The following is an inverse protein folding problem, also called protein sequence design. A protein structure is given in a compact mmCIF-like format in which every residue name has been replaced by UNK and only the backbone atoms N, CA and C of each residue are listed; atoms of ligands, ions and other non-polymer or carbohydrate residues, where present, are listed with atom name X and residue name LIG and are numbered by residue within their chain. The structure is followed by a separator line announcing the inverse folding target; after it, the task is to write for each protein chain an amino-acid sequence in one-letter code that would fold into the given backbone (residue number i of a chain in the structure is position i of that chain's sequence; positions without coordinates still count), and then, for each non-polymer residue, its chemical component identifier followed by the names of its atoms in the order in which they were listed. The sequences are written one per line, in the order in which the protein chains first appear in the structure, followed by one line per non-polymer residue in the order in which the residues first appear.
data_IF_736163586650
#
_entry.id   IF_736163586650
#
_cell.length_a   1.000
_cell.length_b   1.000
_cell.length_c   1.000
_cell.angle_alpha   90.00
_cell.angle_beta   90.00
_cell.angle_gamma   90.00
#
_symmetry.space_group_name_H-M   'P 1'
#
loop_
_entity.id
_entity.type
_entity.pdbx_description
1 polymer ?
#
# COMPACT_ATOMS: atom_id res chain seq x y z
N UNK A 1 -7.82 7.24 -9.99
CA UNK A 1 -8.81 6.78 -8.45
C UNK A 1 -8.14 8.09 -8.15
N UNK A 2 -8.73 8.50 -7.07
CA UNK A 2 -8.05 9.38 -6.00
C UNK A 2 -7.78 8.85 -4.90
N UNK A 3 -7.34 10.32 -3.99
CA UNK A 3 -7.18 9.81 -2.18
C UNK A 3 -8.12 10.25 -1.99
N UNK A 4 -9.33 9.47 -1.00
CA UNK A 4 -10.65 9.70 -0.21
C UNK A 4 -10.08 11.18 0.35
N UNK A 5 -9.44 11.09 1.09
CA UNK A 5 -9.11 12.71 1.79
C UNK A 5 -8.70 13.81 1.18
N UNK A 6 -7.92 14.14 0.03
CA UNK A 6 -7.50 15.05 -0.49
C UNK A 6 -7.76 14.74 -2.14
N UNK A 7 -8.16 13.84 -2.33
CA UNK A 7 -8.41 13.87 -4.31
C UNK A 7 -7.74 13.60 -4.99
N UNK A 8 -6.03 13.30 -4.31
CA UNK A 8 -4.78 13.11 -5.08
C UNK A 8 -4.93 12.20 -5.80
N UNK A 9 -4.09 12.08 -6.78
CA UNK A 9 -4.09 11.03 -8.18
C UNK A 9 -3.31 9.70 -7.83
N UNK A 10 -3.98 8.49 -7.73
CA UNK A 10 -2.91 7.39 -7.65
C UNK A 10 -2.19 7.42 -8.66
N UNK A 11 -0.80 6.96 -8.54
CA UNK A 11 0.02 6.73 -9.61
C UNK A 11 0.29 5.25 -10.36
N UNK A 12 -0.67 4.93 -11.06
CA UNK A 12 -0.32 3.49 -11.55
C UNK A 12 1.08 3.36 -12.27
N UNK A 13 0.99 1.85 -11.76
CA UNK A 13 2.50 1.29 -12.13
C UNK A 13 3.32 1.61 -11.36
N UNK A 14 3.19 2.96 -10.08
CA UNK A 14 4.41 2.74 -9.50
C UNK A 14 5.24 1.55 -8.60
N UNK A 15 6.52 1.83 -8.55
CA UNK A 15 7.31 0.47 -7.72
C UNK A 15 6.96 0.17 -6.37
N UNK A 16 5.91 1.07 -5.65
CA UNK A 16 5.80 1.24 -4.52
C UNK A 16 4.61 0.59 -4.27
N UNK A 17 3.79 0.06 -5.50
CA UNK A 17 2.55 -0.88 -5.65
C UNK A 17 1.23 0.17 -5.64
N UNK A 18 -0.01 -0.07 -5.10
CA UNK A 18 -1.22 0.55 -5.13
C UNK A 18 -1.41 1.68 -4.54
N UNK A 19 -0.99 1.54 -3.21
CA UNK A 19 -0.66 3.04 -2.55
C UNK A 19 0.26 3.60 -2.56
N UNK A 20 0.54 4.07 -4.20
CA UNK A 20 1.26 4.99 -4.30
C UNK A 20 0.23 6.22 -4.84
N UNK A 21 0.47 7.66 -3.86
CA UNK A 21 -0.71 8.38 -3.99
C UNK A 21 0.08 9.97 -3.80
N UNK A 22 -0.05 10.79 -5.11
CA UNK A 22 0.47 11.71 -5.23
C UNK A 22 -0.51 12.84 -4.34
N UNK A 23 -0.56 12.77 -3.10
CA UNK A 23 -1.21 13.36 -1.94
C UNK A 23 -0.81 14.85 -2.16
N UNK A 24 -1.70 15.81 -1.46
CA UNK A 24 -1.87 17.12 -1.15
C UNK A 24 -0.99 17.48 0.36
N UNK A 25 -0.25 18.85 0.47
CA UNK A 25 0.58 18.69 1.14
C UNK A 25 -0.03 18.76 2.46
N UNK A 26 -1.68 19.01 2.39
CA UNK A 26 -2.65 19.53 2.94
C UNK A 26 -3.50 18.13 4.30
N UNK A 27 -3.04 16.90 3.28
CA UNK A 27 -3.84 15.44 3.03
C UNK A 27 -3.38 14.97 4.98
N UNK A 28 -4.24 14.72 5.33
CA UNK A 28 -3.94 13.71 6.58
C UNK A 28 -3.85 12.57 6.56
N UNK A 29 -3.96 11.93 5.64
CA UNK A 29 -3.62 10.66 5.34
C UNK A 29 -2.09 10.54 4.87
N UNK A 30 -1.51 11.75 4.30
CA UNK A 30 -0.29 11.86 3.89
C UNK A 30 0.54 11.78 4.98
N UNK A 31 0.39 12.43 6.27
CA UNK A 31 1.22 11.98 7.38
C UNK A 31 1.25 10.53 7.97
N UNK A 32 -0.05 10.13 7.66
CA UNK A 32 0.10 8.94 8.05
C UNK A 32 0.55 7.46 7.35
N UNK A 33 0.42 7.90 5.60
CA UNK A 33 0.89 6.86 4.96
C UNK A 33 2.50 7.21 4.89
N UNK A 34 3.07 8.44 5.06
CA UNK A 34 4.63 8.66 5.01
C UNK A 34 5.18 7.98 6.49
N UNK A 35 4.32 8.11 7.64
CA UNK A 35 5.07 7.76 9.19
C UNK A 35 5.14 6.02 8.61
N UNK A 36 4.12 5.29 8.60
CA UNK A 36 3.72 3.80 8.02
C UNK A 36 5.08 3.73 7.02
N UNK A 37 5.37 4.04 5.90
CA UNK A 37 6.66 4.09 5.28
C UNK A 37 8.23 4.14 6.04
N UNK A 38 7.86 5.37 6.75
CA UNK A 38 9.36 5.57 7.28
C UNK A 38 9.62 4.52 8.39
N UNK A 39 8.26 3.99 9.12
CA UNK A 39 8.63 3.01 9.86
C UNK A 39 8.66 1.46 9.36
N UNK A 40 8.10 1.43 8.04
CA UNK A 40 8.64 -0.13 6.97
C UNK A 40 10.21 0.44 6.67
N UNK A 41 10.93 1.35 6.08
CA UNK A 41 12.34 1.50 6.24
C UNK A 41 12.89 1.61 7.19
N UNK A 42 12.99 1.70 8.44
CA UNK A 42 13.32 1.84 9.09
C UNK A 42 13.19 -0.08 9.99
N UNK A 43 12.09 -0.53 9.63
CA UNK A 43 12.39 -1.98 10.24
C UNK A 43 13.05 -2.76 9.43
N UNK A 44 13.17 -2.51 7.65
CA UNK A 44 13.51 -3.48 7.10
C UNK A 44 14.95 -3.28 7.25
N UNK A 45 15.33 -4.54 7.96
CA UNK A 45 17.21 -4.26 8.43
C UNK A 45 17.55 -5.77 6.87
N UNK A 46 16.73 -6.23 6.06
CA UNK A 46 17.21 -6.88 5.14
C UNK A 46 15.78 -7.56 4.66
N UNK A 47 15.32 -7.44 3.61
CA UNK A 47 14.32 -8.82 2.77
C UNK A 47 12.88 -8.26 2.60
N UNK A 48 12.06 -9.60 3.15
CA UNK A 48 10.43 -9.43 3.02
C UNK A 48 9.50 -9.21 4.42
N UNK A 49 8.57 -8.90 5.07
CA UNK A 49 8.37 -8.69 6.28
C UNK A 49 6.41 -8.73 5.60
N UNK A 50 5.75 -9.37 6.25
CA UNK A 50 4.40 -9.77 6.67
C UNK A 50 3.29 -8.66 7.92
N UNK A 51 2.39 -8.52 7.43
CA UNK A 51 2.00 -7.67 8.61
C UNK A 51 0.51 -7.34 8.87
N UNK A 52 -0.03 -7.55 9.69
CA UNK A 52 -1.81 -6.59 9.33
C UNK A 52 -1.75 -5.47 8.74
N UNK A 53 -2.89 -5.53 7.42
CA UNK A 53 -2.67 -4.33 7.26
C UNK A 53 -3.23 -2.88 8.45
N UNK A 54 -2.47 -1.95 8.10
CA UNK A 54 -3.14 -0.26 8.74
C UNK A 54 -4.69 0.00 8.48
N UNK A 55 -5.28 1.14 9.85
CA UNK A 55 -5.79 1.01 9.07
C UNK A 55 -6.24 2.22 8.08
N UNK A 56 -4.99 2.93 7.94
CA UNK A 56 -4.92 3.82 7.19
C UNK A 56 -4.79 3.10 5.54
N UNK A 57 -4.22 1.89 5.38
CA UNK A 57 -4.04 1.04 4.33
C UNK A 57 -4.85 0.57 4.01
N UNK A 58 -6.58 0.24 4.82
CA UNK A 58 -7.69 -0.24 4.90
C UNK A 58 -8.32 0.61 3.92
N UNK A 59 -8.28 1.75 4.74
CA UNK A 59 -9.21 3.13 3.84
C UNK A 59 -8.88 3.80 2.82
N UNK A 60 -7.76 3.25 2.12
CA UNK A 60 -6.98 3.70 0.82
C UNK A 60 -7.50 2.47 -0.40
N UNK A 61 -7.05 0.98 0.26
CA UNK A 61 -7.69 0.23 -0.28
C UNK A 61 -9.23 0.03 -0.52
N UNK A 62 -10.20 0.28 -0.09
CA UNK A 62 -11.42 0.30 0.08
C UNK A 62 -11.56 1.84 -0.96
N UNK A 63 -11.06 3.05 -0.86
CA UNK A 63 -11.22 4.20 -1.90
C UNK A 63 -10.55 3.59 -3.16
N UNK A 64 -9.79 2.44 -3.04
CA UNK A 64 -9.45 1.60 -4.43
C UNK A 64 -10.37 1.27 -4.93
N UNK A 65 -11.43 0.67 -3.94
CA UNK A 65 -12.69 -0.14 -4.67
C UNK A 65 -12.50 -1.50 -4.49
N UNK A 66 -11.33 -1.69 -3.65
CA UNK A 66 -10.93 -3.06 -3.22
C UNK A 66 -12.18 -3.62 -2.18
N UNK A 67 -12.66 -4.81 -2.25
CA UNK A 67 -13.80 -5.81 -0.85
C UNK A 67 -12.48 -6.01 0.13
N UNK A 68 -12.21 -5.95 1.18
CA UNK A 68 -11.32 -5.99 2.11
C UNK A 68 -11.61 -7.45 3.08
N UNK A 69 -10.91 -8.25 3.22
CA UNK A 69 -11.27 -9.10 4.20
C UNK A 69 -10.74 -8.56 5.93
N UNK A 70 -11.83 -9.23 6.49
CA UNK A 70 -11.71 -9.08 7.86
C UNK A 70 -9.73 -8.95 8.61
N UNK A 71 -9.34 -10.24 8.25
CA UNK A 71 -8.12 -9.79 8.21
C UNK A 71 -7.46 -9.89 7.01
N UNK A 72 -6.93 -8.44 7.01
CA UNK A 72 -5.85 -9.01 5.62
C UNK A 72 -4.33 -8.56 6.18
N UNK A 73 -3.53 -8.67 5.28
CA UNK A 73 -2.00 -8.74 5.64
C UNK A 73 -1.47 -8.38 4.55
N UNK A 74 -0.96 -6.90 4.85
CA UNK A 74 0.05 -6.07 4.06
C UNK A 74 1.82 -7.56 4.10
N UNK A 75 2.11 -6.91 2.85
CA UNK A 75 3.46 -7.94 2.72
C UNK A 75 3.86 -6.65 1.93
N UNK A 76 5.27 -5.90 2.83
CA UNK A 76 6.20 -5.28 2.61
C UNK A 76 7.54 -5.86 2.08
N UNK A 77 7.90 -5.65 0.54
CA UNK A 77 9.16 -6.16 0.20
C UNK A 77 9.97 -4.69 -0.51
N UNK A 78 11.32 -5.36 0.15
CA UNK A 78 12.37 -4.16 -0.66
C UNK A 78 13.12 -4.35 -1.74
N UNK A 79 13.26 -4.12 -2.49
CA UNK A 79 13.78 -4.18 -3.46
C UNK A 79 14.43 -2.61 -4.52
N UNK A 80 16.05 -2.75 -4.21
CA UNK A 80 17.02 -2.01 -5.09
C UNK A 80 16.63 -0.49 -4.40
N UNK A 81 16.50 -0.60 -3.13
CA UNK A 81 16.62 1.09 -2.36
C UNK A 81 15.08 1.56 -2.60
N UNK A 82 14.12 0.79 -2.63
CA UNK A 82 12.79 0.84 -2.50
C UNK A 82 12.08 -0.03 -1.80
N UNK A 83 10.78 0.23 -1.37
CA UNK A 83 9.97 -0.77 -0.90
C UNK A 83 8.85 -0.56 -1.79
N UNK A 84 8.08 -1.69 -1.38
CA UNK A 84 6.70 -2.36 -2.41
C UNK A 84 5.99 -2.89 -1.17
N UNK A 85 4.80 -2.39 -1.12
CA UNK A 85 3.31 -3.26 -0.27
C UNK A 85 2.76 -3.81 -1.18
N UNK A 86 2.28 -5.01 -1.05
CA UNK A 86 1.06 -6.25 -1.79
C UNK A 86 0.24 -6.72 -0.88
N UNK A 87 -0.87 -7.30 -1.49
CA UNK A 87 -1.85 -7.38 -0.65
C UNK A 87 -2.69 -8.71 -1.55
N UNK A 88 -1.41 -9.99 -1.15
CA UNK A 88 -1.87 -11.42 -2.38
C UNK A 88 -3.30 -11.70 -1.77
N UNK A 89 -4.46 -11.53 -0.79
CA UNK A 89 -5.32 -11.66 -0.77
C UNK A 89 -6.38 -11.03 -1.55
N UNK A 90 -5.96 -9.90 -2.33
CA UNK A 90 -6.71 -9.21 -3.04
C UNK A 90 -6.60 -9.18 -4.25
N UNK A 91 -4.85 -9.79 -4.95
CA UNK A 91 -4.65 -10.16 -6.16
C UNK A 91 -5.12 -11.56 -6.72
N UNK A 92 -5.79 -11.04 -7.70
CA UNK A 92 -6.40 -12.16 -8.72
C UNK A 92 -5.57 -13.37 -8.62
N UNK A 93 -6.05 -14.54 -8.59
CA UNK A 93 -5.58 -16.19 -8.35
C UNK A 93 -4.72 -15.80 -10.23
N UNK A 94 -3.47 -16.15 -10.02
CA UNK A 94 -2.45 -15.83 -11.13
C UNK A 94 -3.59 -17.27 -12.03
N UNK A 95 -3.99 -16.70 -13.48
CA UNK A 95 -4.50 -17.60 -14.13
C UNK A 95 -3.34 -19.17 -14.71
N UNK A 96 -3.96 -20.25 -14.91
CA UNK A 96 -3.39 -21.38 -14.49
C UNK A 96 -2.66 -21.17 -15.96
N UNK A 97 -1.42 -21.44 -15.91
CA UNK A 97 -0.58 -21.56 -17.67
C UNK A 97 -0.74 -22.25 -18.91
N UNK A 98 -1.82 -21.90 -19.64
CA UNK A 98 -2.06 -22.72 -20.78
C UNK A 98 -0.86 -23.26 -21.41
#
# INVERSE_FOLDING_TARGET
MTCPSCGGSQLAGHPAGWLAIQHRVTCPLYTAEDATRNSDHELMVWGRRDRPATDTERLLLTALGHVLPAELTTVVSGRGGGYRRTWPQLEPEPEPAA
#
